data_IF_328009891079
#
_entry.id   IF_328009891079
#
_cell.length_a   1.000
_cell.length_b   1.000
_cell.length_c   1.000
_cell.angle_alpha   90.00
_cell.angle_beta   90.00
_cell.angle_gamma   90.00
#
_symmetry.space_group_name_H-M   'P 1'
#
loop_
_entity.id
_entity.type
_entity.pdbx_description
1 polymer ?
#
# COMPACT_ATOMS: atom_id res chain seq x y z
N UNK A 1 2.82 -13.71 5.46
CA UNK A 1 1.46 -14.13 5.01
C UNK A 1 1.17 -12.60 4.06
N UNK A 2 0.45 -12.99 2.77
CA UNK A 2 0.30 -11.82 2.10
C UNK A 2 -1.52 -11.30 2.29
N UNK A 3 -1.68 -10.11 2.75
CA UNK A 3 -3.15 -9.86 3.22
C UNK A 3 -3.61 -8.82 1.34
N UNK A 4 -4.88 -9.18 1.54
CA UNK A 4 -5.83 -8.18 0.57
C UNK A 4 -6.60 -7.11 1.12
N UNK A 5 -6.41 -6.24 0.99
CA UNK A 5 -7.75 -5.02 1.63
C UNK A 5 -8.10 -4.39 0.41
N UNK A 6 -9.86 -4.09 0.23
CA UNK A 6 -9.98 -3.73 -0.86
C UNK A 6 -10.29 -2.37 -0.52
N UNK A 7 -10.25 -1.22 -1.02
CA UNK A 7 -10.85 0.08 -1.85
C UNK A 7 -12.03 -0.04 -2.54
N UNK A 8 -13.51 0.03 -1.64
CA UNK A 8 -14.73 -0.15 -2.86
C UNK A 8 -15.01 1.17 -3.12
N UNK A 9 -13.82 2.30 -2.74
CA UNK A 9 -14.62 3.24 -3.32
C UNK A 9 -13.75 5.05 -3.02
N UNK A 10 -14.18 5.90 -2.35
CA UNK A 10 -13.43 6.92 -1.99
C UNK A 10 -12.63 6.81 -1.05
N UNK A 11 -11.72 7.28 -0.61
CA UNK A 11 -10.95 7.19 0.56
C UNK A 11 -11.12 8.35 1.92
N UNK A 12 -12.42 7.58 2.24
CA UNK A 12 -12.62 9.11 3.20
C UNK A 12 -12.62 7.93 4.64
N UNK A 13 -13.10 8.52 6.09
CA UNK A 13 -13.13 8.25 7.27
C UNK A 13 -13.51 6.48 7.44
N UNK A 14 -14.59 6.17 6.73
CA UNK A 14 -14.92 5.00 7.14
C UNK A 14 -13.77 3.83 6.45
N UNK A 15 -13.34 3.50 5.66
CA UNK A 15 -12.43 3.51 3.96
C UNK A 15 -10.80 3.16 4.97
N UNK A 16 -10.73 4.39 5.67
CA UNK A 16 -9.61 4.46 6.31
C UNK A 16 -9.60 3.39 7.73
N UNK A 17 -10.86 3.87 8.28
CA UNK A 17 -11.22 3.28 9.47
C UNK A 17 -11.08 1.45 9.29
N UNK A 18 -11.37 1.46 8.52
CA UNK A 18 -11.87 -0.46 7.56
C UNK A 18 -10.25 -0.64 7.59
N UNK A 19 -9.30 0.31 6.81
CA UNK A 19 -7.86 -0.01 6.47
C UNK A 19 -7.21 0.14 8.03
N UNK A 20 -7.31 0.49 8.50
CA UNK A 20 -6.42 0.44 10.70
C UNK A 20 -7.31 -0.51 10.82
N UNK A 21 -8.21 -1.44 11.08
CA UNK A 21 -8.83 -2.20 11.63
C UNK A 21 -8.27 -3.52 10.96
N UNK A 22 -7.89 -3.82 9.27
CA UNK A 22 -7.23 -5.13 8.70
C UNK A 22 -5.14 -4.69 9.05
N UNK A 23 -5.33 -3.59 9.02
CA UNK A 23 -3.50 -3.63 9.78
C UNK A 23 -3.40 -3.75 11.02
N UNK A 24 -4.14 -3.57 12.34
CA UNK A 24 -4.19 -4.19 13.04
C UNK A 24 -4.68 -5.16 13.40
N UNK A 25 -5.44 -6.22 12.40
CA UNK A 25 -5.58 -7.62 13.03
C UNK A 25 -4.42 -8.73 12.19
N UNK A 26 -3.38 -7.86 11.39
CA UNK A 26 -2.68 -8.43 10.96
C UNK A 26 -1.39 -8.05 11.61
N UNK A 27 -1.27 -7.07 12.98
CA UNK A 27 -0.36 -6.86 13.83
C UNK A 27 -0.52 -7.84 14.67
N UNK A 28 -1.44 -7.93 15.34
CA UNK A 28 -1.82 -8.92 16.57
C UNK A 28 -1.53 -10.32 16.33
N UNK A 29 -1.70 -10.55 15.42
CA UNK A 29 -0.96 -12.28 14.59
C UNK A 29 0.27 -12.47 14.85
N UNK A 30 1.15 -11.15 15.42
CA UNK A 30 2.88 -11.46 16.01
C UNK A 30 3.43 -12.42 14.63
N UNK A 31 3.36 -12.26 13.57
CA UNK A 31 3.81 -12.84 12.24
C UNK A 31 3.89 -11.72 11.34
N UNK A 32 5.38 -12.17 10.34
CA UNK A 32 5.27 -10.80 9.24
C UNK A 32 4.65 -11.07 8.28
N UNK A 33 3.74 -10.30 7.60
CA UNK A 33 2.83 -9.74 6.50
C UNK A 33 3.56 -8.53 6.03
N UNK A 34 3.05 -9.22 4.87
CA UNK A 34 2.97 -7.86 3.43
C UNK A 34 1.16 -7.60 3.41
N UNK A 35 1.28 -6.47 2.55
CA UNK A 35 -0.28 -6.33 2.51
C UNK A 35 -0.47 -5.84 0.50
N UNK A 36 -1.66 -6.11 0.04
CA UNK A 36 -1.76 -5.50 -1.29
C UNK A 36 -2.96 -4.46 -0.59
N UNK A 37 -3.06 -3.26 -1.24
CA UNK A 37 -4.29 -2.54 -1.22
C UNK A 37 -4.84 -2.24 -2.54
N UNK A 38 -5.80 -3.12 -2.53
CA UNK A 38 -6.58 -2.75 -3.93
C UNK A 38 -7.56 -1.61 -4.19
N UNK A 39 -6.72 -0.53 -4.89
CA UNK A 39 -7.66 0.97 -4.74
C UNK A 39 -8.47 1.13 -6.22
N UNK A 40 -8.42 -0.20 -7.16
CA UNK A 40 -8.60 -0.65 -9.01
C UNK A 40 -10.37 0.36 -9.00
N UNK A 41 -11.07 -0.27 -7.76
CA UNK A 41 -12.26 0.48 -7.88
C UNK A 41 -12.82 2.12 -8.36
N UNK A 42 -13.81 2.20 -9.65
CA UNK A 42 -13.85 3.53 -10.03
C UNK A 42 -14.70 4.44 -8.82
N UNK A 43 -13.63 5.47 -9.06
CA UNK A 43 -14.04 7.08 -8.70
C UNK A 43 -12.88 7.04 -7.13
N UNK A 44 -12.09 6.21 -7.00
CA UNK A 44 -11.35 6.30 -5.80
C UNK A 44 -10.54 8.02 -5.72
N UNK A 45 -10.43 8.85 -4.44
CA UNK A 45 -10.22 9.73 -4.42
C UNK A 45 -9.78 10.36 -3.17
N UNK A 46 -8.78 10.86 -2.44
CA UNK A 46 -9.27 11.26 -0.95
C UNK A 46 -9.96 12.24 -0.46
N UNK A 47 -11.05 12.17 0.45
CA UNK A 47 -11.94 13.16 0.81
C UNK A 47 -11.22 13.62 2.28
N UNK A 48 -10.85 12.57 3.13
CA UNK A 48 -10.39 13.27 4.39
C UNK A 48 -9.58 11.70 5.16
N UNK A 49 -8.06 11.96 5.09
CA UNK A 49 -7.84 11.10 5.45
C UNK A 49 -7.21 11.09 7.63
N UNK A 50 -7.63 10.33 8.39
CA UNK A 50 -7.25 10.92 9.74
C UNK A 50 -5.59 10.91 10.34
N UNK A 51 -5.08 11.94 10.88
CA UNK A 51 -3.82 11.81 11.28
C UNK A 51 -3.23 11.20 11.59
N UNK A 52 -1.95 10.94 10.86
CA UNK A 52 -1.11 9.89 11.15
C UNK A 52 -0.59 9.59 12.84
N UNK A 53 -0.71 10.06 13.70
CA UNK A 53 -0.66 9.94 14.76
C UNK A 53 -1.29 8.01 15.15
N UNK A 54 -2.19 7.57 14.75
CA UNK A 54 -2.25 6.43 14.81
C UNK A 54 -1.45 5.65 14.44
N UNK A 55 -0.87 5.68 12.80
CA UNK A 55 0.21 5.00 12.78
C UNK A 55 2.25 5.06 13.35
N UNK A 56 2.12 6.38 13.93
CA UNK A 56 3.04 6.65 15.19
C UNK A 56 3.08 5.74 16.26
N UNK A 57 1.71 5.37 16.79
CA UNK A 57 1.42 4.74 17.90
C UNK A 57 1.51 2.89 17.90
N UNK A 58 1.94 2.73 16.65
CA UNK A 58 1.95 1.89 16.14
C UNK A 58 3.62 1.27 14.78
N UNK A 59 4.11 2.49 15.25
CA UNK A 59 5.75 2.20 14.23
C UNK A 59 6.00 1.01 14.20
N UNK A 60 6.72 0.94 15.89
CA UNK A 60 7.67 -0.53 16.36
C UNK A 60 7.04 -1.80 15.73
N UNK A 61 5.81 -1.75 15.88
CA UNK A 61 5.16 -3.14 15.26
C UNK A 61 5.38 -3.07 13.87
N UNK A 62 4.83 -2.51 13.37
CA UNK A 62 4.74 -1.97 11.99
C UNK A 62 6.13 -2.16 11.41
N UNK A 63 7.45 -1.61 11.93
CA UNK A 63 8.48 -2.16 11.40
C UNK A 63 9.40 -3.48 11.61
N UNK A 64 8.41 -4.24 12.70
CA UNK A 64 9.38 -5.38 12.85
C UNK A 64 8.31 -6.77 12.17
N UNK A 65 7.41 -6.41 11.92
CA UNK A 65 6.20 -7.13 11.32
C UNK A 65 5.66 -6.84 9.77
N UNK A 66 5.28 -5.50 9.24
CA UNK A 66 5.00 -5.24 8.00
C UNK A 66 6.09 -5.39 6.98
N UNK A 67 6.50 -6.42 5.92
CA UNK A 67 7.13 -6.51 4.99
C UNK A 67 6.92 -5.61 3.89
N UNK A 68 6.03 -5.07 3.01
CA UNK A 68 5.92 -4.60 2.34
C UNK A 68 4.41 -4.40 2.18
N UNK A 69 4.33 -3.05 1.31
CA UNK A 69 2.28 -2.52 0.85
C UNK A 69 2.89 -2.47 -0.45
N UNK A 70 1.71 -2.91 -1.24
CA UNK A 70 1.52 -3.36 -2.48
C UNK A 70 0.33 -2.37 -2.65
N UNK A 71 0.01 -1.57 -3.84
CA UNK A 71 -0.98 -0.40 -4.22
C UNK A 71 -1.30 -1.15 -5.83
N UNK A 72 -2.82 -1.55 -5.46
CA UNK A 72 -3.25 -1.45 -6.64
C UNK A 72 -4.08 -0.42 -7.66
N UNK A 73 -3.62 0.45 -8.49
CA UNK A 73 -4.53 1.64 -8.89
C UNK A 73 -5.98 1.19 -9.95
N UNK A 74 -5.58 -0.06 -10.48
CA UNK A 74 -6.22 -0.03 -11.79
C UNK A 74 -5.79 0.70 -13.17
N UNK A 75 -5.87 2.06 -12.53
CA UNK A 75 -5.40 2.94 -13.23
C UNK A 75 -4.12 4.18 -12.94
N UNK A 76 -3.35 4.16 -13.44
CA UNK A 76 -2.38 5.22 -12.81
C UNK A 76 -2.59 6.83 -12.77
N UNK A 77 -3.52 7.22 -12.03
CA UNK A 77 -3.92 8.64 -11.78
C UNK A 77 -2.70 9.31 -10.55
N UNK A 78 -2.98 10.49 -10.96
CA UNK A 78 -2.55 10.97 -9.61
C UNK A 78 -2.66 11.45 -8.59
N UNK A 79 -4.32 11.46 -8.19
CA UNK A 79 -5.60 11.65 -7.06
C UNK A 79 -5.15 10.28 -7.30
N UNK A 80 -5.73 8.80 -7.58
CA UNK A 80 -5.63 7.71 -6.93
C UNK A 80 -3.91 7.09 -6.40
N UNK A 81 -2.87 7.72 -7.09
CA UNK A 81 -1.42 7.69 -6.55
C UNK A 81 -1.53 8.56 -4.95
N UNK A 82 -1.70 9.65 -4.93
CA UNK A 82 -2.19 10.28 -3.63
C UNK A 82 -2.92 9.69 -2.95
N UNK A 83 -4.36 9.17 -3.21
CA UNK A 83 -4.84 8.47 -2.10
C UNK A 83 -4.28 7.25 -1.60
N UNK A 84 -3.81 6.59 -1.83
CA UNK A 84 -3.33 5.11 -1.93
C UNK A 84 -2.26 5.34 -1.01
N UNK A 85 -1.21 6.40 -1.22
CA UNK A 85 0.39 7.03 -0.49
C UNK A 85 -0.17 7.53 1.00
N UNK A 86 -1.72 7.94 1.04
CA UNK A 86 -1.84 8.51 2.37
C UNK A 86 -2.29 7.37 3.26
N UNK A 87 -2.52 5.58 2.63
CA UNK A 87 -2.32 5.21 3.81
C UNK A 87 -0.93 3.73 3.94
N UNK A 88 0.00 4.71 3.07
CA UNK A 88 1.21 4.34 3.36
C UNK A 88 1.95 4.57 4.75
N UNK A 89 2.11 3.35 5.51
CA UNK A 89 2.81 3.03 6.88
C UNK A 89 4.18 3.91 6.70
N UNK A 90 4.72 4.04 7.95
CA UNK A 90 6.46 4.62 7.71
C UNK A 90 6.93 3.56 7.56
N UNK A 91 7.90 4.08 7.19
CA UNK A 91 9.50 2.75 6.79
C UNK A 91 9.01 1.52 6.11
N UNK A 92 7.45 1.07 5.77
CA UNK A 92 7.57 -0.06 4.93
C UNK A 92 7.83 0.05 3.15
N UNK A 93 8.93 -0.90 2.99
CA UNK A 93 8.79 -0.94 1.26
C UNK A 93 7.39 -1.40 0.40
N UNK A 94 7.23 0.06 -0.48
CA UNK A 94 5.96 -0.07 -1.01
C UNK A 94 6.17 0.28 -2.63
N UNK A 95 5.15 -0.36 -3.10
CA UNK A 95 5.38 -0.37 -4.60
C UNK A 95 3.82 -0.17 -5.36
N UNK A 96 3.97 0.24 -6.37
CA UNK A 96 2.07 1.02 -7.20
C UNK A 96 2.46 0.04 -8.58
N UNK A 97 0.92 -0.93 -8.55
CA UNK A 97 0.83 -1.70 -9.68
C UNK A 97 -0.64 -1.61 -10.23
N UNK A 98 -0.84 -1.71 -11.76
CA UNK A 98 -1.77 -1.45 -12.47
C UNK A 98 -3.09 -2.31 -11.78
N UNK A 99 -2.09 -4.06 -12.20
CA UNK A 99 -2.85 -5.08 -11.53
C UNK A 99 -2.69 -5.70 -10.23
N UNK A 100 -3.55 -6.79 -9.92
CA UNK A 100 -3.84 -7.13 -8.53
C UNK A 100 -2.80 -8.41 -8.55
N UNK A 101 -2.69 -9.16 -9.60
CA UNK A 101 -1.78 -10.23 -9.86
C UNK A 101 -0.04 -9.67 -10.00
N UNK A 102 0.19 -8.86 -10.54
CA UNK A 102 1.45 -7.82 -10.32
C UNK A 102 1.56 -7.80 -8.83
N UNK A 103 1.04 -6.83 -8.07
CA UNK A 103 0.85 -6.52 -6.47
C UNK A 103 1.17 -7.89 -5.49
N UNK A 104 0.52 -9.02 -5.91
CA UNK A 104 0.88 -9.95 -5.70
C UNK A 104 2.04 -11.15 -4.90
N UNK A 105 3.00 -10.69 -6.32
CA UNK A 105 3.81 -11.21 -6.98
C UNK A 105 4.78 -10.75 -5.97
N UNK A 106 4.75 -9.22 -5.80
CA UNK A 106 5.51 -8.43 -5.61
C UNK A 106 5.27 -8.41 -3.97
N UNK A 107 4.01 -8.23 -3.44
CA UNK A 107 3.93 -8.13 -2.02
C UNK A 107 4.46 -9.63 -1.20
N UNK A 108 4.39 -10.90 -1.97
CA UNK A 108 5.03 -12.42 -1.59
C UNK A 108 6.78 -12.15 -1.45
N UNK A 109 7.33 -11.48 -2.41
CA UNK A 109 8.31 -11.33 -2.54
C UNK A 109 8.64 -10.36 -1.54
N UNK A 110 8.61 -9.49 -1.21
CA UNK A 110 8.57 -8.18 -0.30
C UNK A 110 8.48 -9.60 0.96
N UNK A 111 7.85 -10.00 1.72
CA UNK A 111 7.60 -10.75 2.30
C UNK A 111 8.37 -11.74 2.85
N UNK A 112 8.96 -12.37 1.82
CA UNK A 112 10.46 -13.55 1.65
C UNK A 112 11.93 -12.35 1.71
N UNK A 113 12.06 -11.09 1.92
CA UNK A 113 12.81 -10.30 1.98
C UNK A 113 13.51 -10.07 0.77
N UNK A 114 12.87 -10.54 -0.33
CA UNK A 114 13.35 -10.65 -1.86
C UNK A 114 13.02 -9.05 -2.39
N UNK A 115 12.66 -8.28 -1.92
CA UNK A 115 12.06 -7.13 -2.66
C UNK A 115 12.63 -6.44 -3.38
N UNK A 116 14.23 -6.26 -3.39
CA UNK A 116 14.79 -6.34 -4.49
C UNK A 116 15.14 -7.04 -5.81
N UNK A 117 14.18 -7.73 -5.52
CA UNK A 117 14.44 -8.68 -7.17
C UNK A 117 13.01 -8.33 -8.19
N UNK A 118 12.08 -7.87 -7.35
CA UNK A 118 10.60 -7.65 -8.19
C UNK A 118 10.61 -6.09 -8.88
N UNK A 119 11.88 -5.59 -8.44
CA UNK A 119 11.59 -3.96 -9.43
C UNK A 119 13.18 -3.93 -10.55
N UNK A 120 13.66 -5.07 -10.42
CA UNK A 120 15.10 -4.96 -11.32
C UNK A 120 14.23 -5.44 -12.76
N UNK A 121 13.23 -6.25 -12.97
CA UNK A 121 13.19 -6.51 -14.08
C UNK A 121 12.05 -5.74 -15.20
N UNK A 122 11.99 -4.32 -14.17
CA UNK A 122 10.58 -3.86 -15.09
C UNK A 122 11.53 -2.23 -14.95
N UNK A 123 11.74 -1.67 -16.10
CA UNK A 123 12.79 -0.76 -15.86
C UNK A 123 11.62 0.49 -15.36
N UNK A 124 11.61 1.04 -14.16
CA UNK A 124 11.09 2.07 -13.40
C UNK A 124 11.45 3.01 -14.55
N UNK A 125 10.96 3.60 -15.38
CA UNK A 125 10.70 5.30 -16.20
C UNK A 125 10.95 6.02 -15.24
N UNK A 126 11.45 7.06 -14.76
CA UNK A 126 11.78 8.26 -13.80
C UNK A 126 10.52 9.19 -14.72
N UNK A 127 9.33 9.41 -14.13
CA UNK A 127 8.46 10.63 -14.13
C UNK A 127 8.84 11.72 -13.70
N UNK A 128 9.68 12.16 -14.56
CA UNK A 128 10.03 13.87 -14.73
C UNK A 128 11.33 14.16 -15.54
N UNK A 129 11.53 14.73 -16.76
CA UNK A 129 10.83 16.25 -16.84
C UNK A 129 10.62 16.15 -18.55
N UNK A 130 8.99 16.57 -18.58
CA UNK A 130 9.00 17.69 -19.34
C UNK A 130 8.46 19.38 -19.13
N UNK A 131 9.33 20.39 -19.98
CA UNK A 131 8.86 21.55 -19.95
C UNK A 131 10.49 21.75 -19.70
N UNK A 132 11.02 23.07 -20.45
CA UNK A 132 10.47 23.88 -21.11
C UNK A 132 10.59 23.69 -22.60
#
# INVERSE_FOLDING_TARGET
>A
MVSVFVLGGRLGEDEFASYLRSLDANLARGKPFAMVVDGSAPGLGVVEVPSQRWQLSRAQAIGQLHRGIAFVTGTMTRERVRALYALQPPAVPYGFFNERADAMVWAQAALDGEHKVAMGARKTQPLMRAIP
#
